data_IF_182678514747
#
_entry.id   IF_182678514747
#
_cell.length_a   1.000
_cell.length_b   1.000
_cell.length_c   1.000
_cell.angle_alpha   90.00
_cell.angle_beta   90.00
_cell.angle_gamma   90.00
#
_symmetry.space_group_name_H-M   'P 1'
#
loop_
_entity.id
_entity.type
_entity.pdbx_description
1 polymer ?
#
# COMPACT_ATOMS: atom_id res chain seq x y z
N UNK A 1 -23.90 24.31 54.12
CA UNK A 1 -24.98 23.65 52.64
C UNK A 1 -23.99 24.28 51.42
N UNK A 2 -23.72 23.33 50.80
CA UNK A 2 -22.59 23.49 49.53
C UNK A 2 -23.52 22.78 48.52
N UNK A 3 -23.95 23.99 47.45
CA UNK A 3 -25.08 23.34 46.67
C UNK A 3 -23.91 23.22 45.85
N UNK A 4 -23.22 21.66 45.20
CA UNK A 4 -22.71 20.88 44.23
C UNK A 4 -23.21 21.39 42.58
N UNK A 5 -22.92 22.72 41.95
CA UNK A 5 -23.30 22.61 40.59
C UNK A 5 -22.96 21.60 39.57
N UNK A 6 -24.08 20.31 39.07
CA UNK A 6 -23.95 19.67 38.31
C UNK A 6 -23.42 20.76 36.83
N UNK A 7 -21.84 20.38 36.11
CA UNK A 7 -22.28 21.07 34.70
C UNK A 7 -22.30 19.79 33.94
N UNK A 8 -23.53 19.88 32.88
CA UNK A 8 -24.07 19.23 32.33
C UNK A 8 -23.05 19.44 31.10
N UNK A 9 -23.07 17.68 30.36
CA UNK A 9 -21.64 17.96 29.15
C UNK A 9 -22.23 17.99 27.71
N UNK A 10 -20.88 19.20 27.84
CA UNK A 10 -21.22 20.14 26.22
C UNK A 10 -21.27 18.57 24.86
N UNK A 11 -22.41 19.08 23.92
CA UNK A 11 -22.35 18.32 23.02
C UNK A 11 -21.41 18.89 21.64
N UNK A 12 -20.44 18.25 21.58
CA UNK A 12 -19.28 18.24 20.73
C UNK A 12 -19.64 16.96 19.69
N UNK A 13 -20.08 15.89 19.48
CA UNK A 13 -20.49 15.02 18.73
C UNK A 13 -20.79 14.97 16.89
N UNK A 14 -21.30 16.44 17.07
CA UNK A 14 -22.10 16.40 15.65
C UNK A 14 -20.94 16.38 14.34
N UNK A 15 -19.97 16.94 14.37
CA UNK A 15 -19.40 17.55 13.49
C UNK A 15 -18.56 15.97 12.68
N UNK A 16 -18.11 15.63 13.78
CA UNK A 16 -17.06 14.27 13.51
C UNK A 16 -17.96 13.20 12.41
N UNK A 17 -19.32 12.91 12.87
CA UNK A 17 -19.75 11.54 11.63
C UNK A 17 -20.14 12.53 10.48
N UNK A 18 -19.97 13.80 10.24
CA UNK A 18 -20.31 14.08 8.91
C UNK A 18 -19.12 14.41 7.79
N UNK A 19 -18.26 14.42 8.47
CA UNK A 19 -16.57 14.11 7.67
C UNK A 19 -16.67 12.57 7.78
N UNK A 20 -16.99 12.22 8.35
CA UNK A 20 -16.62 10.47 8.35
C UNK A 20 -17.55 9.56 7.23
N UNK A 21 -18.65 10.36 7.28
CA UNK A 21 -20.28 10.21 6.06
C UNK A 21 -19.22 10.61 4.48
N UNK A 22 -18.97 12.14 4.58
CA UNK A 22 -18.49 12.43 3.40
C UNK A 22 -17.48 11.38 2.89
N UNK A 23 -16.29 11.08 3.68
CA UNK A 23 -14.82 10.23 3.00
C UNK A 23 -15.41 9.03 2.89
N UNK A 24 -16.73 7.92 3.30
CA UNK A 24 -17.43 6.99 2.86
C UNK A 24 -18.01 7.13 1.64
N UNK A 25 -18.73 8.26 1.73
CA UNK A 25 -19.67 8.58 0.07
C UNK A 25 -18.87 9.01 -0.74
N UNK A 26 -17.54 9.22 -0.92
CA UNK A 26 -16.67 9.88 -1.74
C UNK A 26 -15.82 8.73 -2.35
N UNK A 27 -15.37 7.78 -1.50
CA UNK A 27 -14.19 6.37 -1.17
C UNK A 27 -15.78 5.23 -2.05
N UNK A 28 -16.77 5.39 -1.51
CA UNK A 28 -18.22 4.80 -2.49
C UNK A 28 -18.47 5.43 -4.10
N UNK A 29 -18.40 6.44 -4.19
CA UNK A 29 -18.49 7.58 -5.59
C UNK A 29 -17.44 6.64 -6.43
N UNK A 30 -16.07 7.02 -5.89
CA UNK A 30 -14.68 6.19 -6.77
C UNK A 30 -14.79 5.07 -7.65
N UNK A 31 -14.84 3.81 -6.32
CA UNK A 31 -15.35 2.83 -6.58
C UNK A 31 -16.42 2.67 -7.75
N UNK A 32 -17.86 2.89 -7.20
CA UNK A 32 -18.74 2.91 -8.77
C UNK A 32 -17.90 3.56 -9.99
N UNK A 33 -17.80 4.68 -9.98
CA UNK A 33 -17.28 5.13 -10.93
C UNK A 33 -16.06 4.21 -11.93
N UNK A 34 -15.21 3.71 -11.36
CA UNK A 34 -13.97 2.76 -11.03
C UNK A 34 -15.01 1.44 -11.88
N UNK A 35 -15.79 0.80 -11.59
CA UNK A 35 -16.80 -0.29 -11.62
C UNK A 35 -17.49 0.00 -13.00
N UNK A 36 -17.71 0.47 -13.39
CA UNK A 36 -18.45 1.36 -14.39
C UNK A 36 -17.50 1.57 -15.82
N UNK A 37 -16.38 1.94 -15.31
CA UNK A 37 -15.28 2.87 -16.31
C UNK A 37 -14.75 0.95 -16.47
N UNK A 38 -14.91 0.30 -15.48
CA UNK A 38 -14.27 -0.78 -15.87
C UNK A 38 -14.68 -2.10 -16.60
N UNK A 39 -16.07 -2.71 -15.97
CA UNK A 39 -17.41 -2.95 -16.33
C UNK A 39 -17.40 -2.70 -18.26
N UNK A 40 -17.41 -1.16 -18.63
CA UNK A 40 -17.84 -0.61 -20.30
C UNK A 40 -16.32 -1.19 -20.95
N UNK A 41 -15.10 -1.04 -20.05
CA UNK A 41 -14.07 -1.79 -20.58
C UNK A 41 -14.34 -3.22 -21.22
N UNK A 42 -14.42 -3.90 -20.06
CA UNK A 42 -14.01 -5.05 -20.15
C UNK A 42 -15.24 -5.54 -21.35
N UNK A 43 -16.33 -5.11 -21.49
CA UNK A 43 -17.42 -5.00 -22.39
C UNK A 43 -16.87 -5.75 -23.95
N UNK A 44 -15.56 -4.67 -24.30
CA UNK A 44 -15.26 -4.89 -25.43
C UNK A 44 -13.90 -6.09 -25.38
N UNK A 45 -13.88 -6.80 -24.63
CA UNK A 45 -12.44 -7.71 -24.27
C UNK A 45 -13.10 -8.98 -25.05
N UNK A 46 -12.43 -9.53 -25.86
CA UNK A 46 -12.23 -10.99 -26.30
C UNK A 46 -11.55 -11.79 -24.77
N UNK A 47 -12.25 -12.73 -24.39
CA UNK A 47 -11.89 -13.74 -22.91
C UNK A 47 -10.87 -14.42 -23.52
N UNK A 48 -11.21 -15.04 -24.72
CA UNK A 48 -10.97 -16.22 -25.40
C UNK A 48 -9.11 -15.55 -25.64
N UNK A 49 -9.16 -14.54 -26.13
CA UNK A 49 -7.99 -13.68 -26.32
C UNK A 49 -6.87 -13.60 -25.44
N UNK A 50 -7.40 -12.99 -23.80
CA UNK A 50 -6.95 -13.05 -23.04
C UNK A 50 -6.33 -14.67 -22.32
N UNK A 51 -6.97 -15.52 -22.44
CA UNK A 51 -6.84 -17.16 -22.10
C UNK A 51 -5.50 -17.18 -22.97
N UNK A 52 -5.26 -16.84 -24.09
CA UNK A 52 -4.58 -17.24 -24.91
C UNK A 52 -2.99 -16.74 -25.03
N UNK A 53 -3.15 -15.49 -24.49
CA UNK A 53 -1.87 -14.34 -24.33
C UNK A 53 -1.13 -15.38 -23.05
N UNK A 54 -2.32 -15.40 -21.70
CA UNK A 54 -2.05 -16.52 -20.53
C UNK A 54 -0.93 -16.97 -20.72
N UNK A 55 -1.61 -18.10 -21.79
CA UNK A 55 -1.15 -19.53 -22.02
C UNK A 55 0.10 -19.45 -22.65
N UNK A 56 0.13 -18.20 -23.62
CA UNK A 56 1.66 -18.09 -24.21
C UNK A 56 2.43 -17.18 -23.65
N UNK A 57 2.44 -16.64 -21.92
CA UNK A 57 3.25 -15.95 -21.86
C UNK A 57 4.56 -17.07 -21.04
N UNK A 58 5.54 -16.63 -21.38
CA UNK A 58 6.78 -17.30 -21.11
C UNK A 58 6.98 -17.68 -19.84
N UNK A 59 7.45 -18.94 -19.30
CA UNK A 59 7.37 -18.96 -17.85
C UNK A 59 8.67 -18.65 -17.52
N UNK A 60 9.60 -18.34 -18.08
CA UNK A 60 10.71 -17.47 -17.74
C UNK A 60 10.34 -16.54 -16.51
N UNK A 61 9.40 -15.58 -18.19
CA UNK A 61 8.62 -14.25 -17.77
C UNK A 61 8.11 -14.23 -16.21
N UNK A 62 7.08 -15.03 -16.06
CA UNK A 62 6.63 -15.65 -14.82
C UNK A 62 7.13 -16.08 -13.92
N UNK A 63 7.96 -16.64 -13.87
CA UNK A 63 8.94 -16.72 -12.54
C UNK A 63 9.66 -15.46 -12.51
N UNK A 64 10.39 -14.55 -13.36
CA UNK A 64 11.14 -13.24 -13.23
C UNK A 64 9.89 -12.22 -12.13
N UNK A 65 8.70 -12.63 -12.75
CA UNK A 65 7.53 -11.83 -12.47
C UNK A 65 7.54 -12.34 -10.85
N UNK A 66 7.36 -13.45 -9.93
CA UNK A 66 7.06 -14.14 -9.24
C UNK A 66 8.35 -13.93 -8.55
N UNK A 67 9.64 -13.73 -8.39
CA UNK A 67 10.78 -13.11 -8.03
C UNK A 67 10.63 -11.90 -7.53
N UNK A 68 9.66 -10.93 -8.55
CA UNK A 68 9.85 -9.32 -8.72
C UNK A 68 8.77 -9.44 -7.02
N UNK A 69 7.79 -10.18 -7.04
CA UNK A 69 6.90 -9.90 -6.04
C UNK A 69 7.45 -10.60 -4.93
N UNK A 70 7.95 -11.48 -4.58
CA UNK A 70 8.73 -12.14 -3.28
C UNK A 70 9.53 -10.93 -3.27
N UNK A 71 10.73 -10.13 -3.82
CA UNK A 71 11.34 -9.05 -3.53
C UNK A 71 10.60 -7.53 -2.78
N UNK A 72 9.91 -7.61 -3.59
CA UNK A 72 8.67 -6.00 -3.01
C UNK A 72 7.93 -7.14 -1.54
N UNK A 73 7.40 -8.36 -1.25
CA UNK A 73 6.98 -8.79 -0.05
C UNK A 73 8.49 -8.50 1.11
N UNK A 74 9.34 -8.89 0.27
CA UNK A 74 10.80 -9.38 1.32
C UNK A 74 11.02 -7.81 1.95
N UNK A 75 10.81 -6.56 1.00
CA UNK A 75 11.17 -5.61 1.33
C UNK A 75 10.09 -4.50 2.23
N UNK A 76 8.66 -4.81 2.58
CA UNK A 76 7.41 -4.57 2.69
C UNK A 76 7.39 -5.65 4.45
N UNK A 77 8.49 -6.24 4.69
CA UNK A 77 8.99 -6.84 5.96
C UNK A 77 10.12 -6.18 6.84
N UNK A 78 10.59 -4.79 6.15
CA UNK A 78 11.43 -3.81 6.66
C UNK A 78 11.14 -2.66 6.99
N UNK A 79 9.69 -2.66 6.76
CA UNK A 79 8.92 -1.34 6.95
C UNK A 79 8.51 -1.75 8.21
N UNK A 80 8.37 -2.99 9.09
CA UNK A 80 7.94 -2.76 10.57
C UNK A 80 9.35 -2.93 11.46
N UNK A 81 10.12 -3.48 10.89
CA UNK A 81 11.75 -3.77 11.90
C UNK A 81 12.47 -2.14 11.44
N UNK A 82 12.09 -1.26 10.92
CA UNK A 82 12.30 -0.15 10.29
C UNK A 82 11.19 0.89 11.77
N UNK A 83 10.51 0.74 11.92
CA UNK A 83 9.50 1.25 12.87
C UNK A 83 9.61 1.01 13.81
N UNK A 84 10.14 -0.70 14.50
CA UNK A 84 10.47 -1.13 15.58
C UNK A 84 11.73 -0.53 15.98
N UNK A 85 12.81 -0.46 15.36
CA UNK A 85 14.29 0.28 14.95
C UNK A 85 13.85 1.90 15.35
N UNK A 86 13.20 2.81 14.84
CA UNK A 86 12.58 4.28 15.48
C UNK A 86 11.67 4.08 17.16
N UNK A 87 11.11 3.56 17.42
CA UNK A 87 10.41 3.21 18.36
C UNK A 87 11.55 2.90 19.79
N UNK A 88 12.69 2.16 19.50
CA UNK A 88 13.65 1.95 20.27
C UNK A 88 13.56 0.26 20.99
N UNK A 89 12.54 -0.25 20.23
CA UNK A 89 12.94 -1.88 20.35
C UNK A 89 13.13 -2.92 19.51
N UNK A 90 15.03 -2.75 19.77
CA UNK A 90 16.06 -3.32 19.26
C UNK A 90 15.70 -4.84 19.76
N UNK A 91 15.35 -4.98 20.66
CA UNK A 91 14.94 -6.36 21.28
C UNK A 91 14.20 -7.55 20.57
N UNK A 92 12.93 -7.05 19.21
CA UNK A 92 12.23 -7.69 19.05
C UNK A 92 12.83 -8.45 17.76
N UNK A 93 13.32 -9.28 17.34
CA UNK A 93 13.92 -9.75 16.51
C UNK A 93 13.02 -9.98 14.99
N UNK A 94 14.01 -9.96 14.02
CA UNK A 94 13.24 -9.29 12.47
C UNK A 94 12.43 -10.62 12.34
N UNK A 95 12.55 -11.59 12.83
CA UNK A 95 11.25 -13.13 12.07
C UNK A 95 10.16 -12.61 12.69
N UNK A 96 9.58 -11.87 14.12
CA UNK A 96 8.72 -10.83 14.35
C UNK A 96 8.30 -10.04 14.04
N UNK A 97 9.18 -9.18 13.34
CA UNK A 97 8.85 -8.30 12.49
C UNK A 97 8.67 -8.59 11.03
N UNK A 98 9.08 -9.23 10.44
CA UNK A 98 8.94 -10.20 9.46
C UNK A 98 7.56 -11.04 9.19
N UNK A 99 7.18 -11.32 10.44
CA UNK A 99 6.15 -12.42 10.33
C UNK A 99 4.53 -11.30 10.82
N UNK A 100 4.68 -10.18 11.38
CA UNK A 100 3.77 -9.29 12.00
C UNK A 100 3.65 -8.49 10.71
N UNK A 101 4.50 -8.23 9.82
CA UNK A 101 4.44 -7.29 8.40
C UNK A 101 3.76 -7.57 7.22
N UNK A 102 4.38 -9.67 6.90
CA UNK A 102 3.88 -10.21 6.02
C UNK A 102 2.29 -11.07 6.45
N UNK A 103 2.00 -10.92 7.05
CA UNK A 103 0.36 -11.50 7.68
C UNK A 103 -0.50 -10.55 7.82
N UNK A 104 0.40 -8.63 8.18
CA UNK A 104 -1.40 -8.09 7.87
C UNK A 104 -0.94 -7.32 7.15
N UNK A 105 -0.41 -7.26 5.66
CA UNK A 105 -0.34 -6.64 4.96
C UNK A 105 -1.18 -7.22 4.11
N UNK A 106 -0.93 -8.43 3.20
CA UNK A 106 -1.98 -9.01 2.47
C UNK A 106 -3.06 -9.20 2.87
N UNK A 107 -3.52 -9.72 4.19
CA UNK A 107 -5.04 -9.67 4.88
C UNK A 107 -5.66 -8.58 4.82
N UNK A 108 -4.74 -7.45 5.40
CA UNK A 108 -5.33 -5.76 5.47
C UNK A 108 -5.64 -5.43 4.13
N UNK A 109 -5.03 -5.79 3.26
CA UNK A 109 -5.03 -5.13 1.44
C UNK A 109 -6.02 -6.30 1.08
N UNK A 110 -6.27 -7.54 1.12
CA UNK A 110 -7.01 -8.69 0.85
C UNK A 110 -8.50 -7.91 0.97
N UNK A 111 -8.74 -7.72 2.48
CA UNK A 111 -10.40 -7.26 3.20
C UNK A 111 -10.56 -5.64 2.91
N UNK A 112 -9.52 -4.72 2.37
CA UNK A 112 -9.67 -3.49 2.18
C UNK A 112 -9.93 -2.31 3.19
N UNK A 113 -9.92 -3.04 4.30
CA UNK A 113 -9.38 -2.24 5.39
C UNK A 113 -8.50 -2.48 5.97
N UNK A 114 -7.13 -1.54 5.41
CA UNK A 114 -6.33 -1.66 5.99
C UNK A 114 -5.96 -1.03 6.84
N UNK A 115 -6.30 0.14 7.36
CA UNK A 115 -6.32 1.18 8.28
C UNK A 115 -6.99 0.20 9.87
N UNK A 116 -7.96 -0.48 9.90
CA UNK A 116 -8.44 -1.67 11.00
C UNK A 116 -7.73 -2.93 11.48
N UNK A 117 -7.85 -3.61 9.98
CA UNK A 117 -7.22 -4.72 10.46
C UNK A 117 -5.56 -5.13 10.26
N UNK A 118 -5.02 -4.23 9.66
CA UNK A 118 -3.49 -3.99 10.27
C UNK A 118 -3.14 -3.82 11.31
N UNK A 119 -3.82 -2.98 12.23
CA UNK A 119 -3.06 -2.80 13.53
C UNK A 119 -3.62 -3.84 14.77
N UNK A 120 -4.81 -4.42 14.46
CA UNK A 120 -5.54 -5.65 14.84
C UNK A 120 -4.14 -6.97 15.23
N UNK A 121 -4.08 -7.09 13.50
CA UNK A 121 -3.19 -8.37 13.32
C UNK A 121 -1.84 -8.40 13.85
N UNK A 122 -0.98 -7.11 13.96
CA UNK A 122 0.22 -6.23 14.18
C UNK A 122 0.04 -7.04 16.12
N UNK A 123 -0.99 -5.83 16.51
CA UNK A 123 -1.13 -6.08 17.97
C UNK A 123 -1.27 -7.65 18.82
N UNK A 124 -1.81 -8.31 18.06
CA UNK A 124 -1.90 -9.60 18.19
C UNK A 124 -0.76 -10.49 18.62
N UNK A 125 0.27 -10.13 17.33
CA UNK A 125 1.66 -10.89 17.26
C UNK A 125 2.85 -10.46 18.05
N UNK A 126 2.81 -8.82 18.50
CA UNK A 126 3.61 -7.95 19.07
C UNK A 126 3.07 -7.94 20.58
N UNK A 127 2.12 -8.07 20.84
CA UNK A 127 1.47 -7.95 22.25
C UNK A 127 2.23 -9.15 23.03
N UNK A 128 2.63 -10.13 22.64
CA UNK A 128 3.18 -11.93 23.04
C UNK A 128 4.53 -11.43 23.60
N UNK A 129 5.30 -10.24 22.53
CA UNK A 129 6.91 -9.79 23.09
C UNK A 129 6.62 -8.23 23.97
N UNK A 130 5.42 -8.06 24.61
CA UNK A 130 5.37 -7.08 25.46
C UNK A 130 5.42 -5.81 25.33
N UNK A 131 4.66 -5.80 23.85
CA UNK A 131 4.38 -4.56 23.05
C UNK A 131 2.64 -3.90 23.81
N UNK A 132 2.71 -2.62 23.72
CA UNK A 132 1.70 -1.81 24.03
C UNK A 132 0.76 -1.92 22.98
N UNK A 133 -0.75 -1.61 22.71
CA UNK A 133 -1.53 -0.81 22.12
C UNK A 133 -1.13 0.46 21.58
N UNK A 134 -0.19 1.10 22.12
CA UNK A 134 0.31 2.46 21.36
C UNK A 134 1.56 2.11 21.19
N UNK A 135 2.20 1.16 21.45
CA UNK A 135 3.11 0.73 20.35
C UNK A 135 2.97 0.68 18.83
N UNK A 136 2.12 -0.49 19.07
CA UNK A 136 1.80 -1.19 17.45
C UNK A 136 0.61 0.41 16.54
N UNK A 137 0.56 0.88 17.59
CA UNK A 137 0.01 2.49 17.02
C UNK A 137 1.09 2.99 15.98
N UNK A 138 2.17 3.35 17.05
CA UNK A 138 3.00 4.33 16.30
C UNK A 138 3.79 2.94 15.42
N UNK A 139 3.90 2.02 15.08
CA UNK A 139 4.74 1.54 13.95
C UNK A 139 3.75 1.16 13.29
N UNK A 140 2.82 1.34 13.56
CA UNK A 140 1.78 1.45 12.16
C UNK A 140 1.53 2.83 11.52
N UNK A 141 1.89 3.60 12.32
CA UNK A 141 1.90 5.33 11.69
C UNK A 141 3.49 5.23 10.83
N UNK A 142 4.22 4.74 11.48
CA UNK A 142 5.65 4.59 10.69
C UNK A 142 5.77 3.95 9.69
N UNK A 143 5.29 2.82 9.58
CA UNK A 143 4.89 2.13 8.08
C UNK A 143 4.24 2.74 7.49
N UNK A 144 2.96 3.25 8.01
CA UNK A 144 2.47 3.93 6.93
C UNK A 144 3.38 5.32 6.22
N UNK A 145 4.19 5.93 6.94
CA UNK A 145 5.24 6.96 6.46
C UNK A 145 5.81 6.61 5.70
N UNK A 146 6.63 5.32 5.75
CA UNK A 146 7.41 4.69 5.11
C UNK A 146 6.25 4.19 3.34
N UNK A 147 5.56 3.93 3.35
CA UNK A 147 4.54 3.55 2.21
C UNK A 147 4.38 4.96 1.45
N UNK A 148 3.87 6.06 2.50
CA UNK A 148 3.96 7.08 1.69
C UNK A 148 5.10 7.90 1.19
N UNK A 149 6.18 8.02 1.54
CA UNK A 149 7.15 8.45 1.59
C UNK A 149 7.74 7.59 0.16
N UNK A 150 7.47 6.40 -0.12
CA UNK A 150 8.24 5.32 -1.18
C UNK A 150 7.44 5.96 -2.09
N UNK A 151 5.60 5.87 -1.90
CA UNK A 151 4.84 6.18 -3.03
C UNK A 151 5.29 7.74 -3.70
N UNK A 152 5.16 8.60 -2.74
CA UNK A 152 5.72 9.97 -3.67
C UNK A 152 6.92 9.98 -3.93
N UNK A 153 7.58 8.98 -3.72
CA UNK A 153 9.33 9.34 -4.10
C UNK A 153 9.32 8.39 -5.35
N UNK A 154 8.44 7.56 -5.54
CA UNK A 154 7.93 6.82 -6.47
C UNK A 154 7.94 7.03 -8.10
N UNK A 155 6.31 7.94 -7.41
CA UNK A 155 5.55 8.75 -8.24
C UNK A 155 6.10 10.06 -8.80
N UNK A 156 6.89 10.85 -8.36
CA UNK A 156 7.53 11.76 -8.29
C UNK A 156 8.65 11.12 -9.48
N UNK A 157 9.32 10.32 -9.18
CA UNK A 157 10.50 9.41 -10.59
C UNK A 157 9.72 9.51 -11.98
N UNK A 158 8.47 8.34 -11.46
CA UNK A 158 7.78 8.05 -13.05
C UNK A 158 7.21 9.51 -13.55
N UNK A 159 6.87 10.24 -12.95
CA UNK A 159 6.25 11.42 -13.69
C UNK A 159 7.95 12.51 -13.89
N UNK A 160 8.76 12.70 -13.60
CA UNK A 160 9.96 13.14 -13.85
C UNK A 160 10.32 12.85 -15.25
N UNK A 161 10.09 11.24 -15.56
CA UNK A 161 10.79 10.88 -16.52
C UNK A 161 9.84 10.67 -17.50
N UNK A 162 8.36 10.62 -17.22
CA UNK A 162 7.63 10.51 -18.09
C UNK A 162 5.86 11.26 -17.58
N UNK A 163 6.01 12.38 -17.75
CA UNK A 163 5.18 13.50 -17.60
C UNK A 163 3.75 13.43 -18.29
N UNK A 164 4.01 12.65 -19.44
CA UNK A 164 2.37 12.54 -20.41
C UNK A 164 2.23 11.10 -19.69
N UNK A 165 2.58 9.95 -18.49
CA UNK A 165 1.74 8.94 -18.47
C UNK A 165 0.63 8.74 -17.81
N UNK A 166 0.39 9.65 -17.43
CA UNK A 166 -0.73 9.67 -16.26
C UNK A 166 -2.09 10.77 -17.23
N UNK A 167 -1.91 11.16 -18.08
CA UNK A 167 -2.21 12.71 -18.38
C UNK A 167 -3.89 11.91 -18.72
N UNK A 168 -4.08 10.83 -18.86
CA UNK A 168 -5.30 10.11 -19.36
C UNK A 168 -5.99 9.79 -18.07
N UNK A 169 -5.52 9.65 -16.70
CA UNK A 169 -6.08 9.39 -15.44
C UNK A 169 -6.53 10.89 -14.93
N UNK A 170 -5.12 11.38 -14.72
CA UNK A 170 -5.38 13.03 -13.93
C UNK A 170 -6.32 14.23 -14.93
N UNK A 171 -5.77 14.11 -16.39
CA UNK A 171 -6.47 15.22 -17.06
C UNK A 171 -5.45 16.64 -17.02
N UNK A 172 -4.56 16.18 -16.30
CA UNK A 172 -3.39 17.34 -16.44
C UNK A 172 -2.42 17.45 -17.37
N UNK A 173 -1.70 18.58 -17.96
CA UNK A 173 -0.69 18.70 -18.84
C UNK A 173 0.80 17.93 -18.46
N UNK A 174 1.53 17.63 -19.84
CA UNK A 174 2.99 17.19 -19.21
C UNK A 174 3.53 18.05 -18.56
N UNK A 175 3.13 19.27 -18.82
CA UNK A 175 4.20 20.12 -18.06
C UNK A 175 4.19 20.51 -16.73
N UNK A 176 2.46 20.45 -16.14
CA UNK A 176 1.65 20.43 -14.97
C UNK A 176 2.23 19.04 -14.29
N UNK A 177 2.59 17.71 -14.91
CA UNK A 177 2.87 16.58 -14.33
C UNK A 177 4.06 16.90 -13.60
N UNK A 178 5.00 17.13 -14.48
CA UNK A 178 6.28 17.88 -14.56
C UNK A 178 6.70 18.09 -13.35
N UNK A 179 6.07 19.54 -13.03
CA UNK A 179 5.93 20.33 -12.09
C UNK A 179 5.45 19.52 -10.72
N UNK A 180 4.78 18.94 -10.95
CA UNK A 180 3.87 18.20 -9.62
C UNK A 180 5.31 17.02 -9.26
N UNK A 181 5.74 16.57 -9.95
CA UNK A 181 7.12 15.70 -10.06
C UNK A 181 8.20 16.16 -9.20
N UNK A 182 8.32 17.40 -9.40
CA UNK A 182 9.55 18.37 -8.93
C UNK A 182 9.15 18.81 -7.53
N UNK A 183 7.81 19.11 -7.37
CA UNK A 183 7.24 19.24 -5.92
C UNK A 183 7.06 18.15 -5.02
N UNK A 184 6.47 16.87 -5.76
CA UNK A 184 6.75 15.43 -4.49
C UNK A 184 8.21 15.48 -4.50
N UNK A 185 9.33 15.59 -5.00
CA UNK A 185 10.80 14.76 -4.33
C UNK A 185 11.24 16.20 -4.07
N UNK A 186 11.04 17.59 -4.15
CA UNK A 186 11.09 18.48 -3.15
C UNK A 186 10.83 18.28 -1.93
N UNK A 187 9.34 17.68 -1.77
CA UNK A 187 8.53 17.71 -0.15
C UNK A 187 9.73 16.32 0.24
N UNK A 188 9.48 15.57 -0.20
CA UNK A 188 10.35 14.32 0.50
C UNK A 188 11.49 14.69 0.57
N UNK A 189 12.58 15.30 0.29
CA UNK A 189 13.84 16.41 -0.07
C UNK A 189 13.66 16.91 1.54
N UNK A 190 12.89 18.28 1.41
CA UNK A 190 12.65 18.85 2.75
C UNK A 190 12.12 18.00 3.68
N UNK A 191 11.30 17.57 3.70
CA UNK A 191 10.88 16.21 4.51
C UNK A 191 12.20 15.49 5.22
N UNK A 192 12.65 14.71 4.71
CA UNK A 192 14.11 14.07 4.78
C UNK A 192 15.17 15.48 5.29
N UNK A 193 15.47 16.28 5.20
CA UNK A 193 16.30 17.56 5.32
C UNK A 193 15.59 17.78 7.22
N UNK A 194 14.18 18.15 7.27
CA UNK A 194 13.52 17.98 8.62
C UNK A 194 13.90 17.25 9.72
N UNK A 195 14.13 16.12 9.27
CA UNK A 195 14.16 14.65 10.00
C UNK A 195 15.06 14.65 10.49
N UNK A 196 16.28 15.11 9.91
CA UNK A 196 17.92 14.77 9.84
C UNK A 196 17.91 15.08 11.74
N UNK A 197 17.64 16.23 11.95
CA UNK A 197 17.88 15.81 13.56
C UNK A 197 16.78 15.66 14.73
N UNK A 198 16.57 14.27 15.40
CA UNK A 198 16.29 13.54 15.94
C UNK A 198 15.01 14.57 16.53
N UNK A 199 13.26 14.19 16.56
CA UNK A 199 12.10 14.98 16.39
C UNK A 199 11.46 14.15 16.98
N UNK A 200 10.49 14.84 18.00
CA UNK A 200 9.09 14.41 18.49
C UNK A 200 7.99 14.95 18.25
N UNK A 201 6.71 14.37 17.47
CA UNK A 201 5.81 15.05 17.26
C UNK A 201 4.79 14.24 18.25
N UNK A 202 3.27 14.89 17.71
CA UNK A 202 2.40 14.68 18.74
C UNK A 202 2.07 15.51 20.34
N UNK A 203 1.14 14.80 21.01
CA UNK A 203 0.87 15.68 22.08
C UNK A 203 1.92 15.27 23.31
N UNK A 204 1.58 15.72 24.81
CA UNK A 204 2.18 14.92 25.74
C UNK A 204 1.77 13.69 26.24
N UNK A 205 0.16 13.37 25.90
CA UNK A 205 -0.31 11.94 25.71
C UNK A 205 -0.17 10.98 24.77
N UNK A 206 0.57 11.44 23.57
CA UNK A 206 0.67 10.56 22.35
C UNK A 206 2.31 10.93 21.77
N UNK A 207 3.49 10.89 22.63
CA UNK A 207 4.49 11.32 21.95
C UNK A 207 5.03 10.28 20.75
N UNK A 208 5.32 10.73 19.45
CA UNK A 208 5.71 9.68 18.17
C UNK A 208 7.07 10.30 17.85
N UNK A 209 8.00 9.62 18.15
CA UNK A 209 8.85 10.14 17.64
C UNK A 209 9.42 9.61 16.39
N UNK A 210 9.88 10.68 15.40
CA UNK A 210 10.23 10.66 14.09
C UNK A 210 11.99 10.12 13.93
N UNK A 211 11.62 9.20 12.70
CA UNK A 211 12.54 8.32 12.48
C UNK A 211 13.62 9.64 11.89
N UNK A 212 15.42 9.30 12.34
CA UNK A 212 16.41 9.90 11.94
C UNK A 212 16.42 10.01 10.69
N UNK A 213 17.38 10.98 10.55
CA UNK A 213 17.43 11.24 8.72
C UNK A 213 18.06 9.77 8.24
N UNK A 214 19.26 9.62 8.53
CA UNK A 214 19.57 8.47 8.06
C UNK A 214 18.09 6.90 7.97
N UNK A 215 17.39 6.72 9.00
CA UNK A 215 16.79 5.81 8.92
C UNK A 215 15.11 6.39 8.01
N UNK A 216 15.55 7.74 7.76
CA UNK A 216 14.25 8.26 6.80
C UNK A 216 14.43 8.23 5.26
N UNK A 217 16.22 8.12 5.30
CA UNK A 217 16.34 7.81 3.78
C UNK A 217 16.63 6.31 3.69
N UNK A 218 17.28 5.48 4.27
CA UNK A 218 16.59 3.98 3.90
C UNK A 218 15.19 3.55 4.52
N UNK A 219 14.06 4.21 4.92
CA UNK A 219 12.48 4.14 4.74
C UNK A 219 12.36 4.52 3.11
N UNK A 220 12.62 5.77 2.26
CA UNK A 220 12.56 6.13 1.06
C UNK A 220 12.96 4.89 0.03
N UNK A 221 14.40 4.82 0.42
CA UNK A 221 14.91 3.59 -0.37
C UNK A 221 14.03 2.06 -1.22
N UNK A 222 13.85 1.69 0.79
CA UNK A 222 12.91 0.45 0.80
C UNK A 222 11.85 0.65 0.14
N UNK A 223 11.32 2.05 0.37
CA UNK A 223 9.67 1.81 -0.52
C UNK A 223 9.88 2.18 -1.88
N UNK A 224 10.68 2.59 -2.34
CA UNK A 224 10.77 3.03 -3.68
C UNK A 224 11.25 1.57 -4.44
N UNK A 225 12.14 0.99 -3.90
CA UNK A 225 12.38 -0.62 -4.09
C UNK A 225 11.87 -1.42 -4.21
N UNK A 226 10.82 -1.40 -2.80
CA UNK A 226 9.44 -2.08 -2.86
C UNK A 226 8.04 -2.02 -3.99
N UNK A 227 8.33 -0.92 -4.30
CA UNK A 227 6.89 0.02 -5.56
C UNK A 227 7.73 -0.60 -6.78
N UNK A 228 8.82 -0.31 -6.94
CA UNK A 228 10.34 -0.52 -8.00
C UNK A 228 9.82 -1.95 -8.42
N UNK A 229 9.87 -3.04 -7.75
CA UNK A 229 9.74 -4.41 -7.62
C UNK A 229 8.36 -4.91 -8.23
N UNK A 230 7.51 -4.24 -7.94
CA UNK A 230 6.16 -4.49 -7.97
C UNK A 230 5.41 -4.07 -9.57
N UNK A 231 5.87 -2.39 -9.64
CA UNK A 231 5.41 -1.98 -11.08
C UNK A 231 6.70 -2.80 -11.73
N UNK A 232 8.03 -3.50 -11.98
CA UNK A 232 8.99 -4.15 -12.57
C UNK A 232 8.25 -5.49 -12.69
N UNK A 233 7.55 -6.06 -11.58
CA UNK A 233 6.56 -7.39 -11.73
C UNK A 233 5.94 -7.32 -12.63
N UNK A 234 4.96 -6.19 -12.57
CA UNK A 234 3.74 -5.89 -13.63
C UNK A 234 4.10 -5.83 -14.84
N UNK A 235 5.28 -4.89 -15.43
CA UNK A 235 5.89 -4.73 -16.43
C UNK A 235 6.24 -5.85 -17.30
N UNK A 236 6.82 -7.32 -16.59
CA UNK A 236 7.47 -7.86 -16.91
C UNK A 236 6.29 -9.08 -17.56
N UNK A 237 4.86 -8.79 -17.01
CA UNK A 237 4.39 -9.73 -17.37
C UNK A 237 3.28 -9.04 -18.91
N UNK A 238 3.10 -7.77 -19.05
CA UNK A 238 2.85 -7.17 -20.05
C UNK A 238 3.55 -7.58 -21.62
N UNK A 239 2.69 -8.41 -22.35
CA UNK A 239 3.62 -8.86 -23.40
C UNK A 239 3.89 -8.06 -24.35
N UNK A 240 5.07 -8.41 -24.95
CA UNK A 240 6.29 -7.47 -25.85
C UNK A 240 5.49 -6.46 -26.77
N UNK A 241 4.49 -5.67 -26.70
CA UNK A 241 3.43 -4.91 -27.64
C UNK A 241 4.12 -3.61 -27.56
N UNK A 242 3.68 -2.50 -27.66
CA UNK A 242 4.49 -0.87 -28.09
C UNK A 242 5.26 -0.71 -27.35
N UNK A 243 6.50 -0.10 -27.51
CA UNK A 243 7.37 0.35 -26.33
C UNK A 243 7.38 1.21 -25.55
N UNK A 244 6.14 0.85 -24.37
CA UNK A 244 5.99 1.74 -23.20
C UNK A 244 7.18 0.93 -22.46
N UNK A 245 7.68 1.99 -22.25
CA UNK A 245 9.63 2.52 -20.97
C UNK A 245 8.40 2.05 -19.71
N UNK A 246 9.52 1.83 -18.85
CA UNK A 246 9.07 1.38 -17.30
C UNK A 246 8.77 2.51 -16.61
N UNK A 247 9.09 3.79 -17.16
CA UNK A 247 8.92 5.02 -15.82
C UNK A 247 7.53 4.95 -16.41
N UNK A 248 6.51 5.14 -17.54
CA UNK A 248 5.16 5.57 -17.83
C UNK A 248 4.25 4.37 -16.63
N UNK A 249 4.87 2.72 -17.24
CA UNK A 249 4.67 1.82 -16.15
C UNK A 249 4.28 1.99 -14.53
N UNK A 250 5.59 2.66 -14.19
CA UNK A 250 5.80 3.06 -13.06
C UNK A 250 4.38 4.12 -12.36
N UNK A 251 4.61 5.17 -13.27
CA UNK A 251 4.06 6.22 -13.24
C UNK A 251 2.08 5.83 -12.76
N UNK A 252 1.69 5.32 -14.09
CA UNK A 252 0.72 4.73 -13.81
C UNK A 252 0.68 3.59 -12.74
N UNK A 253 1.31 2.73 -12.42
CA UNK A 253 1.07 1.53 -11.43
C UNK A 253 1.17 2.08 -10.11
N UNK A 254 1.65 3.39 -9.79
CA UNK A 254 1.35 4.02 -8.39
C UNK A 254 0.17 4.37 -8.22
N UNK A 255 -0.11 5.60 -9.47
CA UNK A 255 -1.39 6.00 -9.50
C UNK A 255 -2.18 5.13 -9.22
N UNK A 256 -2.33 4.16 -9.95
CA UNK A 256 -3.89 3.02 -9.47
C UNK A 256 -3.64 2.52 -8.02
N UNK A 257 -2.11 2.26 -7.72
CA UNK A 257 -2.23 1.94 -6.57
C UNK A 257 -2.62 2.88 -5.69
N UNK A 258 -2.16 4.17 -5.93
CA UNK A 258 -2.90 5.23 -4.43
C UNK A 258 -4.36 5.25 -4.76
N UNK A 259 -5.17 5.40 -5.49
CA UNK A 259 -6.03 5.81 -6.39
C UNK A 259 -6.95 3.91 -5.96
N UNK A 260 -7.05 3.54 -6.08
CA UNK A 260 -6.86 1.49 -5.44
C UNK A 260 -6.69 1.54 -3.67
N UNK A 261 -6.08 2.47 -2.98
CA UNK A 261 -5.73 2.62 -1.84
C UNK A 261 -6.88 3.65 -1.30
N UNK A 262 -7.06 4.47 -1.87
CA UNK A 262 -7.92 5.62 -1.91
C UNK A 262 -9.85 5.46 -1.83
N UNK A 263 -9.77 4.07 -2.24
CA UNK A 263 -11.14 3.66 -2.88
C UNK A 263 -11.70 2.97 -1.48
N UNK A 264 -10.78 2.71 -0.97
CA UNK A 264 -11.21 1.34 0.27
C UNK A 264 -11.46 -0.32 0.15
N UNK A 265 -11.47 -0.52 -1.33
CA UNK A 265 -12.00 -1.80 -2.53
C UNK A 265 -10.92 -2.92 -1.78
N UNK A 266 -11.35 -3.66 -1.13
CA UNK A 266 -10.51 -5.45 -1.27
C UNK A 266 -9.45 -5.21 -2.34
N UNK A 267 -8.27 -5.20 -1.99
CA UNK A 267 -7.18 -4.96 -3.19
C UNK A 267 -7.00 -4.17 -4.36
N UNK A 268 -7.86 -3.01 -4.10
CA UNK A 268 -8.05 -1.82 -5.11
C UNK A 268 -8.89 -2.63 -6.54
N UNK A 269 -9.59 -3.87 -5.96
CA UNK A 269 -10.18 -4.41 -7.56
C UNK A 269 -11.17 -3.16 -8.10
N UNK A 270 -10.94 -2.77 -9.32
CA UNK A 270 -12.21 -2.31 -9.89
C UNK A 270 -11.32 -1.35 -10.28
N UNK A 271 -10.93 0.01 -9.37
CA UNK A 271 -9.92 1.46 -8.91
C UNK A 271 -8.86 0.53 -9.78
N UNK A 272 -8.08 0.18 -9.69
CA UNK A 272 -6.86 0.26 -9.62
C UNK A 272 -6.50 -0.64 -11.25
N UNK A 273 -7.64 -1.05 -11.52
CA UNK A 273 -7.37 -2.07 -13.07
C UNK A 273 -8.16 -0.86 -13.77
N UNK A 274 -9.18 -0.21 -13.54
CA UNK A 274 -9.86 0.66 -14.59
C UNK A 274 -8.95 1.94 -14.84
N UNK A 275 -8.11 2.26 -13.60
CA UNK A 275 -6.65 3.49 -13.45
C UNK A 275 -5.28 2.91 -14.62
N UNK A 276 -5.67 1.73 -14.22
CA UNK A 276 -4.18 1.22 -15.32
C UNK A 276 -4.76 1.27 -16.56
N UNK A 277 -5.94 0.43 -16.94
CA UNK A 277 -6.32 -0.17 -18.40
C UNK A 277 -6.26 1.33 -19.17
N UNK A 278 -6.77 2.72 -18.23
CA UNK A 278 -7.15 4.00 -18.96
C UNK A 278 -5.51 4.53 -18.87
N UNK A 279 -4.72 4.47 -17.90
CA UNK A 279 -3.47 5.29 -18.19
C UNK A 279 -2.37 4.38 -19.19
N UNK A 280 -2.62 2.95 -19.76
CA UNK A 280 -1.68 2.66 -20.76
C UNK A 280 -3.28 2.25 -22.05
N UNK A 281 -4.12 2.36 -21.85
CA UNK A 281 -4.90 1.80 -22.80
C UNK A 281 -4.87 2.69 -24.40
N UNK A 282 -3.53 2.78 -24.67
CA UNK A 282 -4.05 3.30 -26.14
C UNK A 282 -3.48 2.25 -27.30
N UNK A 283 -3.62 1.04 -26.87
CA UNK A 283 -3.74 -0.11 -27.63
C UNK A 283 -4.55 -1.17 -27.04
N UNK A 284 -3.99 -2.45 -27.97
CA UNK A 284 -5.02 -4.06 -27.52
C UNK A 284 -5.02 -3.74 -26.07
N UNK A 285 -6.33 -4.07 -25.36
CA UNK A 285 -6.61 -4.02 -24.34
C UNK A 285 -6.16 -5.58 -23.78
N UNK A 286 -6.39 -6.77 -24.54
CA UNK A 286 -6.19 -8.20 -24.21
C UNK A 286 -5.32 -8.66 -23.35
N UNK A 287 -4.13 -7.71 -24.12
CA UNK A 287 -2.61 -8.36 -23.53
C UNK A 287 -2.41 -7.67 -21.70
N UNK A 288 -2.77 -6.32 -21.50
CA UNK A 288 -3.18 -5.47 -20.84
C UNK A 288 -4.01 -6.11 -19.71
N UNK A 289 -5.31 -7.03 -19.77
CA UNK A 289 -5.98 -7.91 -18.63
C UNK A 289 -5.51 -9.15 -18.42
N UNK A 290 -4.95 -9.59 -19.51
CA UNK A 290 -4.02 -10.79 -19.17
C UNK A 290 -2.53 -10.24 -18.22
N UNK A 291 -1.74 -9.40 -18.19
CA UNK A 291 -1.14 -9.05 -17.41
C UNK A 291 -1.40 -8.61 -15.93
N UNK A 292 -2.52 -7.68 -16.03
CA UNK A 292 -3.47 -7.49 -14.29
C UNK A 292 -3.49 -8.64 -14.06
N UNK A 293 -4.29 -9.69 -14.60
CA UNK A 293 -4.68 -10.74 -14.04
C UNK A 293 -3.72 -11.91 -13.33
N UNK A 294 -2.82 -12.27 -13.98
CA UNK A 294 -1.69 -12.41 -13.58
C UNK A 294 -1.10 -12.02 -12.26
N UNK A 295 -0.84 -10.73 -12.56
CA UNK A 295 -0.23 -9.78 -11.45
C UNK A 295 -1.05 -9.86 -10.24
N UNK A 296 -2.82 -10.22 -10.46
CA UNK A 296 -3.37 -9.81 -9.37
C UNK A 296 -3.39 -11.15 -8.58
N UNK A 297 -3.26 -12.73 -9.28
CA UNK A 297 -3.22 -14.04 -8.82
C UNK A 297 -1.53 -13.52 -7.65
N UNK A 298 -0.68 -13.37 -8.44
CA UNK A 298 0.66 -13.44 -7.81
C UNK A 298 1.08 -12.74 -7.10
N UNK A 299 0.32 -11.37 -7.10
CA UNK A 299 0.35 -9.97 -6.00
C UNK A 299 -0.15 -9.78 -4.73
N UNK A 300 -1.50 -10.23 -4.88
CA UNK A 300 -3.01 -10.07 -4.26
C UNK A 300 -2.75 -11.32 -3.61
N UNK A 301 -3.41 -12.46 -4.50
CA UNK A 301 -4.80 -13.74 -4.18
C UNK A 301 -3.34 -14.54 -3.33
N UNK A 302 -1.93 -14.94 -4.48
CA UNK A 302 -1.69 -16.04 -3.23
C UNK A 302 -0.46 -15.59 -2.16
N UNK A 303 -0.33 -14.02 -1.81
CA UNK A 303 -0.14 -13.82 -0.52
C UNK A 303 -1.05 -13.74 0.12
N UNK A 304 -1.85 -13.50 -0.04
CA UNK A 304 -3.22 -13.39 1.27
C UNK A 304 -3.85 -14.68 1.77
N UNK A 305 -3.57 -15.96 0.80
CA UNK A 305 -3.56 -17.30 1.23
C UNK A 305 -3.00 -17.49 2.20
N UNK A 306 -1.43 -17.16 1.47
CA UNK A 306 -0.24 -17.47 2.50
C UNK A 306 -0.77 -16.71 3.62
N UNK A 307 -0.36 -15.95 4.03
CA UNK A 307 -0.43 -14.77 4.89
C UNK A 307 -1.58 -15.36 6.04
N UNK A 308 -2.90 -15.70 5.47
CA UNK A 308 -4.19 -16.08 6.33
C UNK A 308 -3.72 -17.00 6.79
N UNK A 309 -3.00 -18.64 5.74
CA UNK A 309 -2.51 -20.00 6.36
C UNK A 309 -2.06 -19.69 7.55
N UNK A 310 -0.99 -18.85 7.32
CA UNK A 310 0.69 -18.95 8.20
C UNK A 310 0.18 -17.93 9.25
N UNK A 311 -1.07 -17.24 9.28
CA UNK A 311 -1.25 -16.59 10.90
C UNK A 311 -2.14 -17.49 11.52
N UNK A 312 -3.29 -18.44 10.59
CA UNK A 312 -4.02 -19.37 11.28
C UNK A 312 -3.35 -20.28 11.96
N UNK A 313 -2.14 -20.86 11.50
CA UNK A 313 -0.97 -21.72 12.14
C UNK A 313 -0.21 -21.35 13.28
N UNK A 314 0.19 -20.44 13.17
CA UNK A 314 0.73 -19.13 14.48
C UNK A 314 -0.34 -19.25 15.60
N UNK A 315 -1.41 -19.12 15.05
CA UNK A 315 -2.36 -18.98 16.46
C UNK A 315 -2.66 -20.05 16.98
N UNK A 316 -2.91 -20.92 15.84
CA UNK A 316 -3.27 -22.85 16.48
C UNK A 316 -2.47 -22.77 17.39
N UNK A 317 -1.04 -22.68 17.12
CA UNK A 317 0.05 -23.37 18.01
C UNK A 317 -0.31 -22.53 19.62
N UNK A 318 0.10 -21.58 19.48
CA UNK A 318 -0.51 -20.49 21.02
C UNK A 318 -1.67 -20.72 21.26
N UNK A 319 -2.83 -21.38 20.98
CA UNK A 319 -3.77 -21.54 21.91
C UNK A 319 -3.94 -23.16 21.62
N UNK A 320 -2.83 -24.29 21.46
CA UNK A 320 -2.53 -25.13 22.15
C UNK A 320 -1.39 -25.22 23.12
N UNK A 321 -0.85 -24.09 23.16
CA UNK A 321 0.15 -24.51 24.13
C UNK A 321 -0.66 -23.97 25.58
N UNK A 322 -1.12 -23.03 25.39
CA UNK A 322 -1.98 -22.38 26.83
C UNK A 322 -2.83 -23.24 27.47
N UNK A 323 -3.87 -24.23 26.45
CA UNK A 323 -4.02 -25.62 27.05
C UNK A 323 -3.59 -26.88 27.94
N UNK A 324 -1.99 -26.59 27.30
CA UNK A 324 -1.35 -27.33 27.93
C UNK A 324 -0.51 -26.98 29.51
N UNK A 325 -0.78 -25.57 29.72
CA UNK A 325 -0.13 -25.20 31.11
C UNK A 325 -1.19 -24.80 31.97
N UNK A 326 -2.69 -25.37 31.55
CA UNK A 326 -3.61 -25.28 32.88
C UNK A 326 -4.06 -26.18 32.82
#
# INVERSE_FOLDING_TARGET
MNTLKVVAPTKSHRSGNRLKGLGIAVSIAIAAIAIYALTHTLKSIDTNEVFEVIRHTNVSLIALAATLVITSYVSLTFYDLLALRTIGRTDIPYRIAALASFTSYPIAHGVGAVSLISPVIRYRIYSHNGLSAFDVANICFLTGLTFWLGNLTALGIGLFFAPDAISMVDFLSAKVNQWLAVALLLGVAGFLSWCWFPRNIGTKRWPVRLPSGPLVLLQIVIGVFDLGAAALAMYVLIPAGPNIGIFPIMAVFIAATLLGFASHTPAGIGVFDATFLIGLGNGDKEPLVAALLMFRLMYHFLPFIFALSLFGVVEGWRSLGRRRDS
#
